data_IF_710014088889
#
_entry.id   IF_710014088889
#
_cell.length_a   1.000
_cell.length_b   1.000
_cell.length_c   1.000
_cell.angle_alpha   90.00
_cell.angle_beta   90.00
_cell.angle_gamma   90.00
#
_symmetry.space_group_name_H-M   'P 1'
#
loop_
_entity.id
_entity.type
_entity.pdbx_description
1 polymer ?
#
# COMPACT_ATOMS: atom_id res chain seq x y z
N UNK A 1 24.15 36.11 -3.35
CA UNK A 1 23.51 35.00 -4.57
C UNK A 1 23.80 33.51 -3.60
N UNK A 2 22.76 33.59 -2.90
CA UNK A 2 22.70 32.06 -2.04
C UNK A 2 20.94 31.90 -0.81
N UNK A 3 20.25 32.08 -1.72
CA UNK A 3 18.57 32.25 -1.30
C UNK A 3 17.96 31.02 -2.34
N UNK A 4 18.45 29.79 -1.80
CA UNK A 4 17.92 28.49 -2.96
C UNK A 4 18.04 27.01 -2.66
N UNK A 5 18.52 26.91 -1.28
CA UNK A 5 20.07 25.65 -1.26
C UNK A 5 18.41 25.11 -0.06
N UNK A 6 17.73 25.41 0.52
CA UNK A 6 17.09 25.36 2.01
C UNK A 6 15.32 24.64 2.01
N UNK A 7 15.44 24.29 1.16
CA UNK A 7 13.83 23.97 0.37
C UNK A 7 13.97 22.41 -0.67
N UNK A 8 15.18 21.69 -0.07
CA UNK A 8 15.10 20.38 -0.64
C UNK A 8 15.40 19.37 0.38
N UNK A 9 14.37 19.65 1.44
CA UNK A 9 14.23 18.41 2.97
C UNK A 9 12.76 19.14 3.69
N UNK A 10 11.67 19.56 2.53
CA UNK A 10 10.25 19.58 3.63
C UNK A 10 10.20 17.88 3.82
N UNK A 11 10.22 18.43 5.45
CA UNK A 11 9.88 17.36 6.31
C UNK A 11 8.39 16.51 5.83
N UNK A 12 8.31 15.92 4.96
CA UNK A 12 7.03 14.93 4.23
C UNK A 12 6.88 13.93 5.06
N UNK A 13 6.44 13.91 6.46
CA UNK A 13 6.53 13.57 7.66
C UNK A 13 4.48 12.86 7.16
N UNK A 14 4.32 14.09 6.52
CA UNK A 14 2.99 13.63 6.33
C UNK A 14 2.29 12.76 4.60
N UNK A 15 3.26 12.97 4.58
CA UNK A 15 3.43 11.83 2.96
C UNK A 15 2.92 10.58 3.40
N UNK A 16 3.63 10.20 4.41
CA UNK A 16 3.41 8.87 4.82
C UNK A 16 2.46 8.27 5.42
N UNK A 17 1.54 8.83 6.45
CA UNK A 17 0.16 8.90 6.92
C UNK A 17 -0.99 9.00 5.59
N UNK A 18 -0.75 9.57 4.74
CA UNK A 18 -1.18 9.54 3.58
C UNK A 18 -1.30 8.79 2.87
N UNK A 19 -0.54 8.34 2.56
CA UNK A 19 0.48 6.82 1.29
C UNK A 19 -0.75 5.58 1.94
N UNK A 20 -0.49 5.74 3.88
CA UNK A 20 -0.62 4.49 4.51
C UNK A 20 -2.31 4.70 4.06
N UNK A 21 -3.42 5.98 4.71
CA UNK A 21 -4.74 6.34 4.67
C UNK A 21 -5.41 5.99 3.15
N UNK A 22 -4.91 6.24 2.23
CA UNK A 22 -5.28 6.11 0.54
C UNK A 22 -4.63 4.12 0.19
N UNK A 23 -3.65 3.69 1.04
CA UNK A 23 -3.48 2.19 0.50
C UNK A 23 -4.56 1.33 1.07
N UNK A 24 -5.09 2.29 2.62
CA UNK A 24 -5.99 1.21 3.59
C UNK A 24 -7.38 1.34 2.43
N UNK A 25 -7.70 2.51 2.14
CA UNK A 25 -9.24 2.30 1.79
C UNK A 25 -9.36 1.43 0.29
N UNK A 26 -7.73 2.04 -0.36
CA UNK A 26 -7.78 0.82 -1.75
C UNK A 26 -7.84 -0.60 -1.60
N UNK A 27 -7.08 -1.03 -0.44
CA UNK A 27 -7.03 -2.39 0.24
C UNK A 27 -8.49 -2.54 0.65
N UNK A 28 -9.11 -2.08 1.27
CA UNK A 28 -10.96 -1.93 2.04
C UNK A 28 -11.76 -2.40 0.78
N UNK A 29 -11.21 -1.41 -0.53
CA UNK A 29 -12.52 -1.17 -1.65
C UNK A 29 -11.96 -2.51 -2.64
N UNK A 30 -11.09 -3.59 -2.75
CA UNK A 30 -10.52 -4.19 -3.06
C UNK A 30 -10.90 -5.53 -2.42
N UNK A 31 -11.05 -5.61 -1.05
CA UNK A 31 -11.79 -6.78 -0.91
C UNK A 31 -13.43 -6.58 -0.64
N UNK A 32 -13.87 -5.31 -0.63
CA UNK A 32 -15.19 -5.32 -1.23
C UNK A 32 -15.69 -5.64 -2.34
N UNK A 33 -14.65 -5.20 -3.46
CA UNK A 33 -14.86 -5.98 -4.69
C UNK A 33 -15.24 -7.45 -4.91
N UNK A 34 -13.65 -7.88 -4.33
CA UNK A 34 -13.76 -9.21 -4.64
C UNK A 34 -15.01 -10.26 -3.80
N UNK A 35 -15.14 -10.06 -2.38
CA UNK A 35 -16.11 -11.21 -1.72
C UNK A 35 -17.78 -10.75 -2.02
N UNK A 36 -17.99 -9.25 -2.16
CA UNK A 36 -18.84 -8.47 -2.53
C UNK A 36 -19.92 -8.48 -1.05
N UNK A 37 -20.56 -7.10 -1.73
CA UNK A 37 -21.54 -6.62 -0.13
C UNK A 37 -22.03 -7.60 0.72
N UNK A 38 -22.55 -8.21 0.89
CA UNK A 38 -23.35 -9.20 1.52
C UNK A 38 -21.86 -9.83 2.85
N UNK A 39 -21.36 -10.70 2.21
CA UNK A 39 -20.36 -11.19 2.88
C UNK A 39 -19.22 -10.35 3.63
N UNK A 40 -19.37 -9.19 2.54
CA UNK A 40 -18.17 -8.02 3.13
C UNK A 40 -18.90 -7.60 4.63
N UNK A 41 -20.48 -6.82 4.31
CA UNK A 41 -21.05 -7.20 5.81
C UNK A 41 -20.79 -7.86 6.89
N UNK A 42 -21.11 -8.60 6.92
CA UNK A 42 -20.96 -10.19 7.95
C UNK A 42 -19.71 -9.74 8.49
N UNK A 43 -18.10 -9.44 7.88
CA UNK A 43 -16.93 -9.96 7.97
C UNK A 43 -16.52 -8.73 8.29
N UNK A 44 -16.94 -7.43 8.19
CA UNK A 44 -16.39 -6.16 8.40
C UNK A 44 -14.99 -5.75 9.47
N UNK A 45 -16.00 -6.66 10.79
CA UNK A 45 -14.93 -6.51 11.80
C UNK A 45 -13.04 -7.07 11.56
N UNK A 46 -13.41 -8.46 10.92
CA UNK A 46 -12.10 -8.79 10.20
C UNK A 46 -11.54 -8.00 9.47
N UNK A 47 -12.37 -7.61 8.62
CA UNK A 47 -11.86 -6.45 7.06
C UNK A 47 -10.99 -5.62 7.92
N UNK A 48 -11.62 -4.84 8.66
CA UNK A 48 -10.94 -3.68 8.85
C UNK A 48 -9.92 -4.34 9.58
N UNK A 49 -10.01 -5.32 10.86
CA UNK A 49 -7.97 -5.51 11.70
C UNK A 49 -7.77 -6.09 10.95
N UNK A 50 -8.02 -6.61 9.48
CA UNK A 50 -7.10 -6.97 8.70
C UNK A 50 -6.67 -6.05 7.65
N UNK A 51 -7.03 -4.84 7.30
CA UNK A 51 -7.00 -3.90 6.47
C UNK A 51 -5.92 -3.18 7.66
N UNK A 52 -5.89 -2.77 8.57
CA UNK A 52 -5.13 -2.41 9.63
C UNK A 52 -3.88 -3.27 9.96
N UNK A 53 -3.93 -3.96 9.82
CA UNK A 53 -2.22 -5.39 9.60
C UNK A 53 -1.91 -5.14 9.14
N UNK A 54 -2.33 -5.32 7.97
CA UNK A 54 -1.58 -5.88 6.23
C UNK A 54 -1.07 -4.34 6.10
N UNK A 55 -1.91 -3.24 6.46
CA UNK A 55 -1.26 -2.05 5.59
C UNK A 55 -0.47 -1.42 6.36
N UNK A 56 -0.62 -1.57 7.57
CA UNK A 56 0.11 -0.58 8.95
C UNK A 56 1.20 -1.02 8.97
N UNK A 57 1.44 -2.32 9.41
CA UNK A 57 2.20 -3.16 9.77
C UNK A 57 3.23 -3.28 8.32
N UNK A 58 2.51 -3.54 7.31
CA UNK A 58 3.30 -3.56 5.73
C UNK A 58 4.34 -2.50 5.70
N UNK A 59 3.43 -1.47 5.97
CA UNK A 59 4.25 -0.30 5.35
C UNK A 59 5.21 0.55 6.58
N UNK A 60 4.80 0.07 7.99
CA UNK A 60 5.90 0.22 8.43
C UNK A 60 6.84 -0.11 8.80
N UNK A 61 7.25 -1.60 8.47
CA UNK A 61 8.06 -2.72 8.58
C UNK A 61 9.05 -2.65 6.81
N UNK A 62 8.05 -2.16 5.74
CA UNK A 62 9.05 -1.57 4.38
C UNK A 62 9.33 -0.45 4.88
N UNK A 63 9.28 0.67 5.60
CA UNK A 63 9.74 1.77 5.67
C UNK A 63 10.63 1.61 7.26
N UNK A 64 10.34 1.22 8.02
CA UNK A 64 11.70 0.96 9.51
C UNK A 64 12.04 -0.33 9.52
N UNK A 65 12.21 -1.29 8.88
CA UNK A 65 12.85 -2.51 8.97
C UNK A 65 14.02 -2.58 8.32
N UNK A 66 14.41 -1.79 7.81
CA UNK A 66 16.25 -1.68 7.18
C UNK A 66 16.53 -1.40 8.57
N UNK A 67 15.99 0.03 9.28
CA UNK A 67 16.84 0.48 10.77
C UNK A 67 16.57 -0.06 11.70
N UNK A 68 15.48 -0.86 12.00
CA UNK A 68 15.80 -2.25 12.81
C UNK A 68 16.77 -3.55 12.64
N UNK A 69 17.40 -3.17 11.57
CA UNK A 69 18.53 -4.28 11.37
C UNK A 69 18.40 -5.47 10.64
N UNK A 70 16.47 -5.50 10.40
CA UNK A 70 16.35 -6.85 9.41
C UNK A 70 17.13 -7.03 8.06
N UNK A 71 17.47 -7.99 7.67
CA UNK A 71 17.78 -8.11 6.29
C UNK A 71 16.90 -7.84 5.27
N UNK A 72 16.90 -7.32 4.17
CA UNK A 72 15.79 -7.34 3.24
C UNK A 72 15.53 -8.41 2.51
N UNK A 73 15.83 -9.33 2.84
CA UNK A 73 15.14 -10.30 2.39
C UNK A 73 14.10 -10.92 3.78
N UNK A 74 13.94 -10.41 4.82
CA UNK A 74 12.40 -10.30 5.78
C UNK A 74 11.86 -9.02 5.46
N UNK A 75 12.00 -7.68 5.53
CA UNK A 75 11.79 -6.39 5.64
C UNK A 75 10.74 -6.13 4.61
N UNK A 76 11.21 -7.12 3.02
CA UNK A 76 10.43 -6.97 2.14
C UNK A 76 9.35 -8.03 1.86
N UNK A 77 9.85 -9.17 1.90
CA UNK A 77 9.14 -10.01 1.33
C UNK A 77 7.95 -10.56 2.49
N UNK A 78 7.98 -10.09 4.33
CA UNK A 78 6.96 -10.32 5.01
C UNK A 78 5.74 -9.52 5.01
N UNK A 79 5.60 -8.05 4.66
CA UNK A 79 5.17 -7.23 3.97
C UNK A 79 4.05 -7.43 2.81
N UNK A 80 4.82 -8.43 1.76
CA UNK A 80 4.25 -8.58 0.73
C UNK A 80 3.82 -10.31 1.00
N UNK A 81 4.06 -11.11 1.68
CA UNK A 81 3.58 -12.77 2.09
C UNK A 81 2.23 -12.26 3.28
N UNK A 82 2.23 -10.89 3.93
CA UNK A 82 0.86 -11.48 4.71
C UNK A 82 0.28 -10.04 3.63
N UNK A 83 -0.04 -9.30 3.10
CA UNK A 83 -0.66 -8.94 1.78
C UNK A 83 -1.29 -9.99 1.24
N UNK A 84 -0.71 -10.73 0.37
CA UNK A 84 -0.67 -12.18 -0.56
C UNK A 84 -1.89 -12.81 0.43
N UNK A 85 -1.48 -13.43 1.49
CA UNK A 85 -1.94 -14.90 2.08
C UNK A 85 -2.98 -14.38 3.31
N UNK A 86 -2.38 -13.45 3.93
CA UNK A 86 -3.44 -12.82 4.82
C UNK A 86 -5.20 -13.11 4.79
N UNK A 87 -5.43 -12.13 3.60
CA UNK A 87 -6.68 -11.79 3.26
C UNK A 87 -7.56 -13.30 3.00
N UNK A 88 -6.98 -14.09 1.87
CA UNK A 88 -7.56 -15.38 1.27
C UNK A 88 -8.02 -15.78 2.13
N UNK A 89 -6.94 -16.15 3.50
CA UNK A 89 -7.00 -17.31 4.69
C UNK A 89 -7.68 -16.90 5.96
N UNK A 90 -7.48 -15.38 6.39
CA UNK A 90 -8.36 -15.26 7.36
C UNK A 90 -10.10 -14.42 6.63
N UNK A 91 -9.98 -14.78 5.31
CA UNK A 91 -11.92 -14.09 4.92
C UNK A 91 -12.48 -15.63 3.97
N UNK A 92 -11.44 -16.58 4.60
CA UNK A 92 -11.84 -17.83 3.79
C UNK A 92 -12.45 -17.82 2.47
N UNK A 93 -11.49 -16.95 1.88
CA UNK A 93 -12.00 -16.82 0.13
C UNK A 93 -11.93 -18.33 -0.62
N UNK A 94 -13.04 -18.18 -1.38
CA UNK A 94 -12.93 -19.78 -2.60
C UNK A 94 -11.76 -18.98 -3.57
N UNK A 95 -11.42 -20.20 -4.57
CA UNK A 95 -10.63 -19.96 -5.28
C UNK A 95 -10.66 -19.15 -6.34
N UNK A 96 -11.78 -18.93 -6.31
CA UNK A 96 -11.78 -18.03 -7.68
C UNK A 96 -11.75 -16.18 -7.16
N UNK A 97 -12.24 -16.22 -5.74
CA UNK A 97 -12.30 -14.55 -5.51
C UNK A 97 -10.73 -14.26 -4.96
N UNK A 98 -9.63 -15.72 -4.85
CA UNK A 98 -7.96 -15.37 -3.94
C UNK A 98 -7.55 -14.84 -5.28
N UNK A 99 -7.42 -15.51 -6.41
CA UNK A 99 -7.61 -15.08 -7.99
C UNK A 99 -7.93 -13.92 -7.56
N UNK A 100 -8.58 -13.30 -7.97
CA UNK A 100 -9.65 -11.97 -8.45
C UNK A 100 -8.65 -10.99 -6.81
N UNK A 101 -8.56 -11.04 -5.79
CA UNK A 101 -7.65 -10.60 -5.04
C UNK A 101 -6.42 -10.50 -5.47
N UNK A 102 -5.55 -11.71 -5.48
CA UNK A 102 -4.56 -11.78 -6.03
C UNK A 102 -4.17 -10.67 -7.34
N UNK A 103 -4.88 -10.84 -8.35
CA UNK A 103 -4.60 -9.90 -9.60
C UNK A 103 -5.44 -8.33 -9.22
N UNK A 104 -6.09 -8.08 -8.17
CA UNK A 104 -6.39 -6.64 -7.91
C UNK A 104 -5.43 -6.03 -7.31
N UNK A 105 -4.86 -7.16 -5.84
CA UNK A 105 -3.89 -6.86 -5.30
C UNK A 105 -2.53 -6.49 -5.83
N UNK A 106 -1.98 -6.70 -6.90
CA UNK A 106 -0.78 -7.15 -7.44
C UNK A 106 -0.44 -5.43 -8.26
N UNK A 107 -2.04 -5.49 -9.21
CA UNK A 107 -2.13 -4.20 -10.23
C UNK A 107 -2.71 -2.45 -9.32
N UNK A 108 -2.87 -3.18 -7.83
CA UNK A 108 -3.41 -1.76 -6.57
C UNK A 108 -1.97 -1.27 -6.71
N UNK A 109 -0.23 -1.67 -6.40
CA UNK A 109 0.46 -1.39 -6.63
C UNK A 109 1.07 -0.15 -7.62
N UNK A 110 1.12 -0.56 -8.53
CA UNK A 110 1.49 0.10 -9.77
C UNK A 110 0.60 1.57 -10.12
N UNK A 111 -0.93 0.90 -9.51
CA UNK A 111 -1.82 1.92 -9.26
C UNK A 111 -1.52 3.02 -8.20
N UNK A 112 -1.55 2.84 -7.11
CA UNK A 112 -1.36 3.84 -5.87
C UNK A 112 0.59 4.34 -6.69
N UNK A 113 0.93 3.81 -7.15
CA UNK A 113 2.58 4.72 -7.85
C UNK A 113 2.47 5.45 -8.68
N UNK A 114 1.51 5.30 -9.48
CA UNK A 114 0.89 6.18 -10.65
C UNK A 114 0.22 7.49 -9.76
N UNK A 115 -0.73 7.32 -9.14
CA UNK A 115 -1.27 8.35 -8.63
C UNK A 115 -0.60 8.77 -7.57
N UNK A 116 0.53 8.88 -7.01
CA UNK A 116 1.23 9.47 -6.39
C UNK A 116 1.73 10.30 -7.03
N UNK A 117 2.71 9.02 -7.91
CA UNK A 117 3.90 9.92 -8.82
C UNK A 117 3.39 11.03 -10.16
N UNK A 118 2.45 10.39 -10.47
CA UNK A 118 1.96 11.70 -11.78
C UNK A 118 0.93 12.98 -11.13
N UNK A 119 0.46 12.80 -9.89
CA UNK A 119 -0.70 13.83 -9.47
C UNK A 119 0.19 14.62 -8.24
N UNK A 120 1.03 13.99 -7.64
CA UNK A 120 1.88 14.81 -6.35
C UNK A 120 2.89 14.62 -6.42
N UNK A 121 4.03 14.25 -7.62
CA UNK A 121 5.38 14.14 -7.69
C UNK A 121 5.73 13.17 -6.28
N UNK A 122 5.00 12.36 -5.91
CA UNK A 122 5.49 11.83 -4.62
C UNK A 122 6.09 10.21 -5.56
N UNK A 123 7.16 10.42 -5.21
CA UNK A 123 8.34 8.81 -5.72
C UNK A 123 8.71 7.97 -4.91
N UNK A 124 8.01 8.01 -3.59
CA UNK A 124 8.53 7.36 -2.24
C UNK A 124 7.84 6.57 -2.14
N UNK A 125 7.06 6.11 -2.95
CA UNK A 125 5.97 4.59 -2.41
C UNK A 125 6.51 3.47 -3.11
N UNK A 126 7.51 3.19 -3.78
CA UNK A 126 8.14 2.00 -4.56
C UNK A 126 8.42 2.72 -6.25
N UNK A 127 9.99 2.50 -6.31
CA UNK A 127 10.80 2.27 -7.50
C UNK A 127 10.07 1.79 -8.57
N UNK A 128 8.94 1.71 -9.24
CA UNK A 128 9.09 0.70 -10.15
C UNK A 128 9.50 1.25 -11.36
N UNK A 129 9.01 2.75 -11.47
CA UNK A 129 9.43 3.68 -12.73
C UNK A 129 9.17 4.98 -12.69
N UNK A 130 10.27 5.66 -13.17
CA UNK A 130 10.11 6.91 -13.72
C UNK A 130 8.45 7.32 -13.87
N UNK A 131 7.97 7.99 -13.63
CA UNK A 131 6.37 8.36 -13.72
C UNK A 131 6.21 10.18 -13.78
N UNK A 132 6.40 10.61 -15.40
CA UNK A 132 6.53 12.21 -15.36
C UNK A 132 5.39 13.04 -13.86
N UNK A 133 5.74 14.36 -13.25
CA UNK A 133 4.44 15.03 -12.61
C UNK A 133 3.86 15.35 -13.80
N UNK A 134 2.16 15.72 -13.19
CA UNK A 134 1.36 16.25 -14.86
C UNK A 134 1.60 18.06 -14.50
N UNK A 135 2.14 18.51 -13.47
CA UNK A 135 2.89 19.82 -13.36
C UNK A 135 4.02 20.58 -14.36
N UNK A 136 4.35 19.22 -15.13
CA UNK A 136 5.73 19.18 -15.77
C UNK A 136 5.30 19.00 -17.41
N UNK A 137 4.08 19.16 -17.58
CA UNK A 137 3.44 18.56 -18.94
C UNK A 137 2.79 19.76 -19.43
#
# INVERSE_FOLDING_TARGET
MSLNITLQGENTAWHFPLMILVSFLLFYLIIRIVIGKTQFNQKIKSILILSVFVVILGMLLGKYGAQMGFKWWIYYPVPMLMTVLLPPIVLKMNIKESQLYLFLSFLSAPFIHVLFSFFLDWKEYMPFWDIPFIGDI
#
